data_IF_564446788179
#
_entry.id   IF_564446788179
#
_cell.length_a   1.000
_cell.length_b   1.000
_cell.length_c   1.000
_cell.angle_alpha   90.00
_cell.angle_beta   90.00
_cell.angle_gamma   90.00
#
_symmetry.space_group_name_H-M   'P 1'
#
loop_
_entity.id
_entity.type
_entity.pdbx_description
1 polymer ?
#
# COMPACT_ATOMS: atom_id res chain seq x y z
N UNK A 1 -7.89 -33.75 -4.06
CA UNK A 1 -6.46 -33.47 -4.27
C UNK A 1 -7.04 -32.28 -4.77
N UNK A 2 -7.47 -31.91 -5.86
CA UNK A 2 -7.94 -30.27 -5.84
C UNK A 2 -8.60 -29.20 -4.57
N UNK A 3 -9.33 -29.32 -3.56
CA UNK A 3 -9.61 -28.59 -2.66
C UNK A 3 -8.30 -28.45 -1.60
N UNK A 4 -7.37 -29.65 -1.21
CA UNK A 4 -5.78 -29.15 -0.81
C UNK A 4 -4.93 -28.83 -1.56
N UNK A 5 -4.91 -28.57 -2.46
CA UNK A 5 -4.26 -27.38 -3.67
C UNK A 5 -4.94 -26.07 -3.06
N UNK A 6 -6.21 -25.87 -3.78
CA UNK A 6 -6.97 -24.41 -3.15
C UNK A 6 -6.49 -24.17 -1.71
N UNK A 7 -6.97 -24.59 -0.62
CA UNK A 7 -6.89 -24.44 0.84
C UNK A 7 -4.92 -23.70 1.24
N UNK A 8 -4.43 -24.89 0.16
CA UNK A 8 -2.83 -24.57 0.80
C UNK A 8 -2.94 -22.91 -0.25
N UNK A 9 -3.41 -22.59 -1.28
CA UNK A 9 -2.85 -21.72 -1.94
C UNK A 9 -3.66 -20.24 -1.58
N UNK A 10 -4.60 -20.72 -0.73
CA UNK A 10 -5.49 -19.65 0.56
C UNK A 10 -4.36 -19.65 1.90
N UNK A 11 -4.05 -20.55 2.44
CA UNK A 11 -3.04 -20.19 3.30
C UNK A 11 -1.55 -19.91 2.88
N UNK A 12 -1.17 -19.66 1.80
CA UNK A 12 -0.56 -18.91 1.03
C UNK A 12 -0.81 -17.37 1.12
N UNK A 13 -2.51 -16.85 0.46
CA UNK A 13 -2.98 -15.86 0.34
C UNK A 13 -2.94 -15.03 1.60
N UNK A 14 -2.95 -15.78 3.03
CA UNK A 14 -3.00 -15.02 3.97
C UNK A 14 -1.73 -15.02 4.94
N UNK A 15 -0.51 -15.32 4.83
CA UNK A 15 0.62 -15.32 4.79
C UNK A 15 1.04 -13.90 4.43
N UNK A 16 0.75 -14.00 2.96
CA UNK A 16 1.26 -12.49 1.67
C UNK A 16 0.73 -11.15 3.01
N UNK A 17 -0.90 -11.50 2.61
CA UNK A 17 -1.20 -10.33 3.44
C UNK A 17 -0.97 -9.68 4.77
N UNK A 18 -0.99 -10.96 5.80
CA UNK A 18 0.23 -10.87 6.82
C UNK A 18 1.38 -10.35 6.77
N UNK A 19 1.95 -10.18 5.89
CA UNK A 19 3.29 -9.74 5.37
C UNK A 19 3.20 -7.65 5.07
N UNK A 20 2.16 -7.47 4.33
CA UNK A 20 1.45 -6.58 3.76
C UNK A 20 1.02 -5.54 5.09
N UNK A 21 0.47 -6.07 6.19
CA UNK A 21 -0.07 -5.59 7.45
C UNK A 21 0.73 -5.39 8.32
N UNK A 22 1.94 -6.19 8.19
CA UNK A 22 2.96 -5.81 9.24
C UNK A 22 4.33 -4.85 8.60
N UNK A 23 3.83 -4.48 6.75
CA UNK A 23 5.09 -3.70 6.25
C UNK A 23 5.30 -2.22 7.02
N UNK A 24 5.96 -1.76 7.35
CA UNK A 24 6.40 -0.59 8.32
C UNK A 24 7.22 -0.11 7.22
N UNK A 25 7.36 1.34 6.54
CA UNK A 25 8.37 1.90 5.48
C UNK A 25 8.05 3.36 5.18
N UNK A 26 9.07 4.01 5.80
CA UNK A 26 8.74 5.68 5.64
C UNK A 26 8.72 6.48 3.73
N UNK A 27 9.08 5.21 2.86
CA UNK A 27 9.66 5.53 1.45
C UNK A 27 8.39 5.47 0.87
N UNK A 28 8.13 6.58 -0.53
CA UNK A 28 7.08 6.54 -1.04
C UNK A 28 7.07 5.84 -2.04
N UNK A 29 8.16 5.15 -2.51
CA UNK A 29 8.20 4.20 -3.85
C UNK A 29 7.98 2.59 -3.25
N UNK A 30 8.55 2.39 -2.00
CA UNK A 30 8.06 1.26 -1.60
C UNK A 30 6.41 1.10 -1.05
N UNK A 31 5.64 1.85 -0.45
CA UNK A 31 4.04 2.38 -0.66
C UNK A 31 4.12 1.73 -1.76
N UNK A 32 4.15 2.11 -2.96
CA UNK A 32 3.44 2.33 -4.24
C UNK A 32 3.69 1.06 -4.67
N UNK A 33 4.59 0.33 -4.27
CA UNK A 33 5.07 -1.47 -4.44
C UNK A 33 4.03 -1.99 -3.52
N UNK A 34 3.66 -1.63 -2.15
CA UNK A 34 2.72 -2.38 -1.70
C UNK A 34 1.65 -2.54 -2.37
N UNK A 35 1.07 -1.00 -2.88
CA UNK A 35 -0.05 -1.00 -3.07
C UNK A 35 -0.30 -1.96 -4.70
N UNK A 36 0.79 -1.74 -5.42
CA UNK A 36 0.51 -2.71 -6.67
C UNK A 36 0.28 -3.99 -6.39
N UNK A 37 0.81 -4.22 -5.11
CA UNK A 37 1.25 -5.97 -4.50
C UNK A 37 -0.45 -6.35 -3.81
N UNK A 38 -1.36 -5.38 -3.41
CA UNK A 38 -2.34 -5.28 -2.94
C UNK A 38 -3.30 -5.61 -4.20
N UNK A 39 -3.04 -5.04 -4.90
CA UNK A 39 -4.06 -5.01 -6.54
C UNK A 39 -3.84 -6.96 -7.15
N UNK A 40 -2.40 -7.05 -7.23
CA UNK A 40 -2.66 -8.27 -7.43
C UNK A 40 -2.72 -9.88 -6.29
N UNK A 41 -2.83 -9.24 -5.37
CA UNK A 41 -3.44 -10.27 -4.25
C UNK A 41 -5.13 -10.45 -4.29
N UNK A 42 -5.73 -8.71 -4.71
CA UNK A 42 -6.66 -9.43 -5.01
C UNK A 42 -7.56 -10.24 -6.31
N UNK A 43 -6.78 -9.87 -7.52
CA UNK A 43 -6.95 -11.07 -8.16
C UNK A 43 -6.62 -11.92 -8.06
N UNK A 44 -5.62 -12.15 -7.47
CA UNK A 44 -5.68 -14.00 -6.94
C UNK A 44 -6.51 -14.57 -5.82
N UNK A 45 -7.16 -13.27 -5.07
CA UNK A 45 -8.18 -13.91 -4.29
C UNK A 45 -9.26 -14.06 -5.39
N UNK A 46 -10.03 -13.61 -6.35
CA UNK A 46 -11.08 -13.61 -6.96
C UNK A 46 -10.97 -15.14 -7.98
N UNK A 47 -9.54 -15.17 -8.60
CA UNK A 47 -8.79 -16.46 -9.34
C UNK A 47 -9.71 -17.76 -8.26
N UNK A 48 -9.30 -17.65 -7.19
CA UNK A 48 -9.38 -18.86 -5.81
C UNK A 48 -10.89 -18.75 -5.93
N UNK A 49 -11.49 -17.81 -5.42
CA UNK A 49 -13.00 -17.96 -5.12
C UNK A 49 -13.41 -18.30 -6.49
N UNK A 50 -13.26 -17.83 -7.25
CA UNK A 50 -13.65 -19.18 -9.00
C UNK A 50 -13.21 -20.33 -8.89
N UNK A 51 -12.39 -21.30 -8.55
CA UNK A 51 -11.16 -22.20 -8.39
C UNK A 51 -11.99 -23.03 -7.08
N UNK A 52 -12.97 -22.72 -6.31
CA UNK A 52 -13.43 -22.69 -5.05
C UNK A 52 -14.72 -23.38 -5.66
N UNK A 53 -15.66 -22.46 -6.16
CA UNK A 53 -17.23 -22.81 -7.04
C UNK A 53 -17.04 -23.36 -8.23
N UNK A 54 -16.29 -24.05 -8.74
CA UNK A 54 -16.06 -24.85 -9.76
C UNK A 54 -15.56 -26.24 -9.40
N UNK A 55 -15.56 -26.74 -7.69
CA UNK A 55 -15.76 -27.65 -6.93
C UNK A 55 -17.14 -28.37 -7.09
N UNK A 56 -17.10 -29.78 -7.21
CA UNK A 56 -18.54 -30.35 -6.73
C UNK A 56 -19.37 -30.03 -5.46
N UNK A 57 -20.53 -29.70 -6.14
CA UNK A 57 -21.72 -28.50 -5.31
C UNK A 57 -22.20 -29.41 -4.11
N UNK A 58 -21.10 -30.56 -3.57
CA UNK A 58 -21.47 -31.13 -2.11
C UNK A 58 -20.39 -30.60 -1.72
N UNK A 59 -19.28 -30.03 -1.86
CA UNK A 59 -18.13 -29.47 -0.93
C UNK A 59 -18.74 -27.92 -0.39
N UNK A 60 -18.79 -28.55 0.95
CA UNK A 60 -18.85 -27.21 2.14
C UNK A 60 -17.84 -25.83 1.91
N UNK A 61 -18.20 -25.10 0.90
CA UNK A 61 -17.69 -23.87 1.17
C UNK A 61 -17.22 -22.59 1.73
N UNK A 62 -18.34 -23.14 3.05
CA UNK A 62 -18.83 -21.61 4.05
C UNK A 62 -17.48 -21.43 4.52
N UNK A 63 -16.58 -21.67 5.31
CA UNK A 63 -15.15 -21.86 5.69
C UNK A 63 -14.40 -20.53 4.72
N UNK A 64 -14.36 -21.35 3.39
CA UNK A 64 -13.58 -20.53 2.05
C UNK A 64 -14.32 -19.39 2.22
N UNK A 65 -14.89 -19.21 2.08
CA UNK A 65 -16.00 -18.16 1.33
C UNK A 65 -15.52 -16.95 2.67
N UNK A 66 -16.30 -17.30 3.94
CA UNK A 66 -15.23 -16.37 5.13
C UNK A 66 -13.97 -16.35 5.04
N UNK A 67 -13.05 -17.22 4.83
CA UNK A 67 -12.05 -16.63 4.97
C UNK A 67 -11.17 -15.47 3.78
N UNK A 68 -11.60 -16.06 2.78
CA UNK A 68 -11.26 -15.01 1.22
C UNK A 68 -12.30 -13.53 1.42
N UNK A 69 -13.05 -13.44 1.95
CA UNK A 69 -13.97 -12.09 2.40
C UNK A 69 -12.76 -11.43 3.70
N UNK A 70 -12.15 -12.28 4.77
CA UNK A 70 -11.96 -11.72 5.41
C UNK A 70 -10.32 -10.95 4.84
N UNK A 71 -9.72 -11.85 3.99
CA UNK A 71 -9.05 -11.36 3.14
C UNK A 71 -8.72 -9.94 2.37
N UNK A 72 -9.55 -9.74 1.73
CA UNK A 72 -10.48 -8.70 1.19
C UNK A 72 -10.61 -7.37 1.76
N UNK A 73 -11.31 -7.25 3.16
CA UNK A 73 -11.37 -6.34 4.37
C UNK A 73 -9.73 -5.95 4.92
N UNK A 74 -8.94 -7.22 5.10
CA UNK A 74 -7.72 -7.15 5.62
C UNK A 74 -6.63 -6.21 4.48
N UNK A 75 -6.50 -6.55 3.44
CA UNK A 75 -6.31 -5.94 2.06
C UNK A 75 -6.98 -4.28 2.13
N UNK A 76 -7.89 -4.48 2.06
CA UNK A 76 -8.89 -3.02 2.21
C UNK A 76 -8.18 -2.21 2.89
N UNK A 77 -7.88 -2.51 4.74
CA UNK A 77 -7.58 -2.00 5.32
C UNK A 77 -5.81 -1.17 5.25
N UNK A 78 -5.31 -2.24 4.74
CA UNK A 78 -3.99 -1.97 4.09
C UNK A 78 -3.61 -1.04 2.98
N UNK A 79 -4.53 -0.97 2.35
CA UNK A 79 -4.60 0.13 1.52
C UNK A 79 -4.69 0.92 1.46
N UNK A 80 -5.96 1.24 2.45
CA UNK A 80 -6.76 2.80 3.15
C UNK A 80 -5.12 3.01 3.98
N UNK A 81 -4.24 2.51 4.58
CA UNK A 81 -3.32 2.97 5.33
C UNK A 81 -2.15 3.52 4.50
N UNK A 82 -1.96 2.47 3.50
CA UNK A 82 -0.82 3.33 2.46
C UNK A 82 -1.17 4.35 2.07
N UNK A 83 -2.34 4.74 1.52
CA UNK A 83 -2.72 6.10 0.85
C UNK A 83 -2.74 7.42 1.77
N UNK A 84 -2.99 6.99 3.33
CA UNK A 84 -2.97 8.15 3.81
C UNK A 84 -1.28 7.93 4.88
N UNK A 85 -0.39 7.12 4.57
CA UNK A 85 1.00 7.15 4.96
C UNK A 85 1.57 7.86 3.65
N UNK A 86 1.36 8.08 2.42
CA UNK A 86 1.39 8.55 0.92
C UNK A 86 1.06 10.25 0.95
N UNK A 87 -0.05 10.53 1.25
CA UNK A 87 -0.63 11.53 2.22
C UNK A 87 0.18 12.29 2.96
N UNK A 88 -0.03 11.97 3.58
CA UNK A 88 0.98 12.57 4.76
C UNK A 88 2.74 12.83 4.35
N UNK A 89 2.97 12.24 3.65
CA UNK A 89 4.55 11.71 3.08
C UNK A 89 4.53 12.71 1.80
N UNK A 90 4.08 12.68 0.95
CA UNK A 90 3.73 14.32 0.03
C UNK A 90 3.43 15.80 0.81
N UNK A 91 2.77 15.47 1.83
CA UNK A 91 2.38 16.38 2.57
C UNK A 91 3.94 17.48 3.26
N UNK A 92 4.59 16.30 3.03
CA UNK A 92 5.84 16.90 4.12
C UNK A 92 6.69 17.07 3.05
N UNK A 93 6.96 16.55 2.46
CA UNK A 93 8.17 16.98 1.27
C UNK A 93 7.38 18.76 0.47
N UNK A 94 5.99 18.86 0.28
CA UNK A 94 5.84 20.14 -0.21
C UNK A 94 5.80 20.91 0.92
N UNK A 95 5.83 20.92 1.99
CA UNK A 95 6.04 22.09 3.34
C UNK A 95 7.51 22.02 2.94
N UNK A 96 8.79 21.18 3.03
CA UNK A 96 10.21 21.18 2.80
C UNK A 96 10.59 22.14 1.93
N UNK A 97 10.04 21.25 0.58
CA UNK A 97 10.04 22.17 -0.28
C UNK A 97 9.89 23.97 -0.87
N UNK A 98 8.42 24.43 0.64
CA UNK A 98 7.97 25.65 0.31
C UNK A 98 9.69 26.54 1.33
N UNK A 99 9.56 25.65 2.33
CA UNK A 99 10.38 26.10 3.38
C UNK A 99 11.77 26.47 3.11
N UNK A 100 12.39 25.61 1.91
CA UNK A 100 13.78 25.85 0.93
C UNK A 100 13.87 27.00 0.09
N UNK A 101 12.43 27.28 -0.84
CA UNK A 101 12.54 28.31 -1.33
C UNK A 101 12.37 29.51 -0.31
N UNK A 102 11.52 29.41 0.55
CA UNK A 102 11.79 30.98 1.42
C UNK A 102 13.18 31.68 1.88
N UNK A 103 14.03 30.29 2.76
CA UNK A 103 14.89 30.57 3.01
C UNK A 103 16.00 30.73 1.94
N UNK A 104 15.68 30.24 0.46
CA UNK A 104 16.49 30.97 -0.97
C UNK A 104 16.50 32.17 -1.24
N UNK A 105 15.30 32.18 -0.89
CA UNK A 105 14.79 33.98 -1.34
C UNK A 105 15.37 34.77 -0.06
N UNK A 106 15.07 34.47 0.95
CA UNK A 106 15.98 35.51 2.02
C UNK A 106 17.81 35.36 1.64
N UNK A 107 18.74 34.29 1.69
CA UNK A 107 19.44 34.47 1.47
C UNK A 107 19.39 35.10 0.20
N UNK A 108 19.21 35.30 -1.17
CA UNK A 108 19.12 36.12 -2.25
C UNK A 108 19.18 37.41 -1.86
N UNK A 109 17.75 37.76 -0.96
CA UNK A 109 18.05 39.11 -0.50
C UNK A 109 18.35 39.84 0.63
N UNK A 110 19.02 39.22 0.98
CA UNK A 110 20.15 39.59 2.14
C UNK A 110 21.75 39.90 0.97
N UNK A 111 21.96 39.60 0.46
CA UNK A 111 23.16 39.48 -0.26
C UNK A 111 22.76 40.72 -1.13
N UNK A 112 22.00 40.65 -1.60
CA UNK A 112 21.41 41.97 -2.94
C UNK A 112 21.77 42.68 -1.93
N UNK A 113 21.03 43.36 -1.12
CA UNK A 113 21.46 44.34 0.17
C UNK A 113 22.02 44.79 0.85
N UNK A 114 23.08 43.49 0.51
CA UNK A 114 24.38 43.68 1.50
C UNK A 114 25.15 44.67 0.35
N UNK A 115 25.21 44.07 -0.76
CA UNK A 115 25.59 44.40 -1.61
C UNK A 115 25.75 46.07 -2.31
N UNK A 116 24.21 46.38 -2.49
CA UNK A 116 23.67 47.88 -2.41
C UNK A 116 24.35 48.56 -1.41
N UNK A 117 25.08 48.63 -0.05
CA UNK A 117 25.40 49.40 0.92
C UNK A 117 26.91 49.69 0.38
N UNK A 118 27.75 48.92 -0.92
CA UNK A 118 29.11 48.99 -0.78
C UNK A 118 29.42 49.60 -1.99
N UNK A 119 28.61 49.73 -2.93
CA UNK A 119 28.58 50.72 -4.24
C UNK A 119 28.02 52.17 -3.65
#
# INVERSE_FOLDING_TARGET
>A
MELTSLNMSRESLKANVTKLEQFETPSSLELKLQLNGISALRDKIELLRKEYYNLSSDVDLTEADRELELLEDRLYKAEVRFHFLLSKLDNVLTNVSQCRKLFEKKIKFCLETQIDKLV
#
